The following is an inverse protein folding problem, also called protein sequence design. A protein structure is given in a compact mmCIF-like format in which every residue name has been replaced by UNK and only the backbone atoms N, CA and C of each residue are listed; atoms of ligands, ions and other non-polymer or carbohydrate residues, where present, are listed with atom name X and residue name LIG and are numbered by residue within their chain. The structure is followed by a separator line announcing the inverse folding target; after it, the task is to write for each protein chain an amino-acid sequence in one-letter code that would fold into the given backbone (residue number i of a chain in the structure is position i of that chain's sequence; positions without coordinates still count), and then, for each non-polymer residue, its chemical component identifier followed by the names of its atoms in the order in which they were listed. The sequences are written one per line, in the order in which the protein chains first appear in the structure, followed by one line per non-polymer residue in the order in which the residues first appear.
data_IF_012524886242
#
_entry.id   IF_012524886242
#
_cell.length_a   1.000
_cell.length_b   1.000
_cell.length_c   1.000
_cell.angle_alpha   90.00
_cell.angle_beta   90.00
_cell.angle_gamma   90.00
#
_symmetry.space_group_name_H-M   'P 1'
#
loop_
_entity.id
_entity.type
_entity.pdbx_description
1 polymer ?
#
# COMPACT_ATOMS: atom_id res chain seq x y z
N UNK A 1 25.80 5.44 1.65
CA UNK A 1 24.96 5.37 0.47
C UNK A 1 24.58 3.73 0.51
N UNK A 2 25.67 2.52 0.39
CA UNK A 2 25.65 1.19 0.48
C UNK A 2 24.70 0.76 1.22
N UNK A 3 24.16 1.01 2.08
CA UNK A 3 23.17 0.26 3.84
C UNK A 3 21.98 0.33 2.99
N UNK A 4 21.63 1.76 2.76
CA UNK A 4 20.35 2.00 2.08
C UNK A 4 19.53 1.65 1.05
N UNK A 5 20.48 1.76 0.19
CA UNK A 5 20.54 1.04 -1.27
C UNK A 5 20.27 -0.97 -0.58
N UNK A 6 21.14 -1.53 0.09
CA UNK A 6 20.56 -2.72 0.63
C UNK A 6 19.52 -3.08 0.87
N UNK A 7 18.72 -1.92 1.99
CA UNK A 7 17.62 -2.02 2.62
C UNK A 7 16.42 -2.04 1.46
N UNK A 8 16.62 -1.17 0.17
CA UNK A 8 15.73 -0.97 -0.62
C UNK A 8 15.74 -1.83 -1.60
N UNK A 9 16.58 -2.69 -1.89
CA UNK A 9 16.69 -3.99 -3.13
C UNK A 9 16.39 -5.03 -2.25
N UNK A 10 16.56 -5.21 -0.95
CA UNK A 10 15.65 -6.56 -0.06
C UNK A 10 14.32 -6.12 0.09
N UNK A 11 13.89 -4.98 0.45
CA UNK A 11 12.27 -4.84 0.10
C UNK A 11 11.56 -5.06 -1.10
N UNK A 12 12.59 -4.37 -1.75
CA UNK A 12 12.06 -4.75 -3.26
C UNK A 12 11.97 -6.12 -3.28
N UNK A 13 12.82 -7.33 -3.37
CA UNK A 13 12.87 -8.15 -3.37
C UNK A 13 11.91 -9.28 -2.59
N UNK A 14 11.50 -8.90 -1.50
CA UNK A 14 10.46 -9.58 -0.53
C UNK A 14 9.26 -9.60 -1.04
N UNK A 15 8.80 -8.02 -1.56
CA UNK A 15 7.59 -7.62 -2.27
C UNK A 15 7.58 -8.71 -3.51
N UNK A 16 8.53 -8.58 -4.28
CA UNK A 16 8.65 -9.23 -5.41
C UNK A 16 8.44 -10.47 -5.34
N UNK A 17 8.65 -11.50 -4.63
CA UNK A 17 8.30 -12.55 -4.06
C UNK A 17 7.45 -13.22 -3.88
N UNK A 18 6.64 -12.03 -2.70
CA UNK A 18 5.57 -12.29 -2.11
C UNK A 18 4.60 -12.23 -3.45
N UNK A 19 4.64 -11.16 -3.92
CA UNK A 19 3.41 -11.12 -5.64
C UNK A 19 3.98 -12.05 -6.17
N UNK A 20 5.06 -12.41 -6.94
CA UNK A 20 5.19 -13.84 -7.74
C UNK A 20 4.63 -15.08 -6.94
N UNK A 21 4.85 -15.34 -5.70
CA UNK A 21 4.24 -16.94 -5.07
C UNK A 21 2.64 -16.75 -4.44
N UNK A 22 1.94 -15.35 -4.25
CA UNK A 22 1.01 -15.39 -4.33
C UNK A 22 -0.28 -15.48 -5.52
N UNK A 23 0.75 -15.16 -6.68
CA UNK A 23 -0.17 -15.30 -7.91
C UNK A 23 -0.09 -16.77 -8.69
N UNK A 24 1.23 -17.32 -8.39
CA UNK A 24 1.66 -18.55 -8.78
C UNK A 24 0.19 -19.71 -8.03
N UNK A 25 0.20 -19.21 -6.72
CA UNK A 25 -1.03 -20.48 -5.74
C UNK A 25 -1.98 -19.72 -5.91
N UNK A 26 -2.36 -18.66 -6.87
CA UNK A 26 -3.76 -18.11 -7.13
C UNK A 26 -4.29 -19.01 -8.63
N UNK A 27 -3.01 -19.64 -9.47
CA UNK A 27 -2.86 -19.83 -10.47
C UNK A 27 -2.82 -21.32 -10.49
N UNK A 28 -2.38 -21.77 -9.20
CA UNK A 28 -2.68 -23.35 -9.22
C UNK A 28 -4.11 -23.60 -8.51
N UNK A 29 -4.38 -22.88 -7.64
CA UNK A 29 -5.83 -22.83 -7.52
C UNK A 29 -7.00 -23.26 -7.83
N UNK A 30 -6.80 -21.92 -9.41
CA UNK A 30 -7.60 -21.39 -10.66
C UNK A 30 -7.59 -22.84 -11.72
N UNK A 31 -6.26 -23.61 -11.20
CA UNK A 31 -6.50 -24.24 -12.70
C UNK A 31 -7.04 -25.87 -12.56
N UNK A 32 -7.00 -26.01 -10.81
CA UNK A 32 -7.70 -26.99 -10.14
C UNK A 32 -9.03 -26.38 -9.35
N UNK A 33 -10.28 -25.53 -10.37
CA UNK A 33 -11.09 -25.26 -9.68
C UNK A 33 -11.93 -26.04 -10.83
N UNK A 34 -13.05 -26.38 -10.35
CA UNK A 34 -14.32 -27.29 -11.28
C UNK A 34 -14.29 -26.48 -12.78
N UNK A 35 -14.67 -25.39 -12.65
CA UNK A 35 -14.32 -24.48 -14.16
C UNK A 35 -13.53 -24.69 -14.98
N UNK A 36 -11.87 -25.28 -14.70
CA UNK A 36 -11.27 -25.40 -15.66
C UNK A 36 -10.83 -26.52 -15.68
N UNK A 37 -11.47 -27.43 -15.16
CA UNK A 37 -11.37 -29.20 -15.14
C UNK A 37 -11.35 -29.86 -16.41
N UNK A 38 -11.97 -29.66 -17.23
CA UNK A 38 -12.34 -29.75 -18.49
C UNK A 38 -11.63 -29.56 -19.75
N UNK A 39 -11.04 -28.38 -19.26
CA UNK A 39 -10.11 -27.87 -20.53
C UNK A 39 -8.47 -28.45 -20.12
N UNK A 40 -8.31 -29.37 -21.75
CA UNK A 40 -7.51 -30.21 -22.30
C UNK A 40 -6.14 -29.57 -22.52
N UNK A 41 -5.66 -28.82 -21.07
CA UNK A 41 -4.50 -28.01 -21.70
C UNK A 41 -3.60 -28.42 -22.25
N UNK A 42 -2.62 -27.95 -23.68
CA UNK A 42 -1.28 -28.65 -24.10
C UNK A 42 0.09 -28.22 -23.29
N UNK A 43 0.72 -28.47 -23.17
CA UNK A 43 2.20 -28.51 -22.90
C UNK A 43 2.69 -27.23 -23.22
N UNK A 44 2.45 -26.65 -24.18
CA UNK A 44 2.74 -25.12 -24.57
C UNK A 44 1.72 -24.13 -23.62
N UNK A 45 0.62 -24.14 -23.38
CA UNK A 45 -0.43 -23.64 -23.20
C UNK A 45 -0.02 -23.62 -21.04
N UNK A 46 0.29 -24.78 -20.60
CA UNK A 46 0.89 -24.73 -19.05
C UNK A 46 1.76 -23.67 -19.52
N UNK A 47 3.22 -23.72 -20.14
CA UNK A 47 4.17 -22.98 -20.22
C UNK A 47 4.03 -21.42 -20.54
N UNK A 48 2.95 -21.14 -21.11
CA UNK A 48 2.70 -19.98 -21.05
C UNK A 48 1.71 -18.88 -20.37
N UNK A 49 0.97 -19.95 -19.44
CA UNK A 49 0.12 -19.57 -18.27
C UNK A 49 1.03 -19.53 -16.95
N UNK A 50 2.38 -20.12 -16.58
CA UNK A 50 3.51 -19.93 -15.86
C UNK A 50 4.14 -18.79 -16.22
N UNK A 51 4.67 -18.76 -17.31
CA UNK A 51 5.85 -17.97 -17.76
C UNK A 51 4.98 -16.34 -17.85
N UNK A 52 3.96 -16.56 -18.88
CA UNK A 52 3.47 -15.26 -18.81
C UNK A 52 2.80 -14.35 -17.31
N UNK A 53 2.74 -15.16 -16.64
CA UNK A 53 1.60 -14.83 -15.53
C UNK A 53 2.39 -14.75 -14.62
N UNK A 54 3.90 -15.43 -14.52
CA UNK A 54 4.51 -14.29 -13.77
C UNK A 54 5.86 -13.27 -13.89
N UNK A 55 5.99 -13.13 -15.19
CA UNK A 55 6.06 -11.69 -15.85
C UNK A 55 5.45 -11.06 -15.42
N UNK A 56 4.02 -10.77 -15.26
CA UNK A 56 2.90 -9.86 -15.31
C UNK A 56 2.96 -9.57 -13.31
N UNK A 57 3.24 -10.74 -12.64
CA UNK A 57 3.16 -10.43 -11.54
C UNK A 57 4.65 -9.84 -10.96
N UNK A 58 5.32 -9.80 -11.62
CA UNK A 58 6.84 -8.90 -11.67
C UNK A 58 6.38 -7.53 -11.99
N UNK A 59 6.18 -7.31 -12.87
CA UNK A 59 5.10 -5.77 -13.61
C UNK A 59 4.60 -5.19 -12.43
N UNK A 60 3.45 -5.81 -12.12
CA UNK A 60 2.84 -5.40 -10.83
C UNK A 60 3.11 -5.47 -9.66
N UNK A 61 4.12 -5.95 -9.05
CA UNK A 61 5.37 -5.80 -8.22
C UNK A 61 6.46 -4.37 -8.44
N UNK A 62 6.50 -4.95 -9.47
CA UNK A 62 7.19 -3.11 -9.82
C UNK A 62 6.60 -2.28 -10.00
N UNK A 63 5.49 -1.97 -10.24
CA UNK A 63 4.89 -0.63 -10.35
C UNK A 63 4.34 -0.21 -8.86
N UNK A 64 3.92 -1.38 -8.10
CA UNK A 64 3.71 -1.48 -6.69
C UNK A 64 4.33 -1.01 -5.94
N UNK A 65 6.16 -1.04 -5.85
CA UNK A 65 6.92 -0.88 -5.40
C UNK A 65 7.07 0.18 -5.67
N UNK A 66 7.32 0.91 -6.69
CA UNK A 66 7.15 2.03 -6.89
C UNK A 66 7.06 3.52 -6.09
N UNK A 67 5.23 3.00 -5.92
CA UNK A 67 4.78 4.21 -5.15
C UNK A 67 4.94 4.21 -3.37
N UNK A 68 5.89 2.63 -3.23
CA UNK A 68 6.49 2.63 -1.88
C UNK A 68 7.98 3.18 -1.98
N UNK A 69 8.50 3.01 -3.12
CA UNK A 69 9.78 3.87 -3.32
C UNK A 69 9.58 5.42 -3.22
N UNK A 70 8.85 6.15 -3.61
CA UNK A 70 8.36 7.39 -3.51
C UNK A 70 7.36 7.71 -2.04
N UNK A 71 6.97 6.99 -1.14
CA UNK A 71 6.78 7.38 0.21
C UNK A 71 7.85 7.09 0.84
N UNK A 72 8.83 5.74 0.62
CA UNK A 72 9.85 6.19 1.48
C UNK A 72 11.09 7.15 1.06
N UNK A 73 11.12 7.83 -0.04
CA UNK A 73 12.13 9.45 -0.35
C UNK A 73 11.01 10.19 0.69
N UNK A 74 9.96 10.40 0.48
CA UNK A 74 9.09 11.29 0.89
C UNK A 74 9.45 11.35 2.78
N UNK A 75 10.02 10.44 3.29
CA UNK A 75 10.72 9.77 4.33
C UNK A 75 11.88 10.11 4.68
N UNK A 76 12.60 10.93 3.83
CA UNK A 76 13.96 11.10 4.11
C UNK A 76 14.45 12.01 4.90
N UNK A 77 15.34 12.27 5.59
CA UNK A 77 16.09 12.74 6.14
C UNK A 77 16.37 14.29 5.85
N UNK A 78 16.47 14.34 4.92
CA UNK A 78 16.92 15.85 4.19
C UNK A 78 16.28 17.09 4.19
N UNK A 79 14.71 16.81 4.11
CA UNK A 79 13.92 17.86 4.87
C UNK A 79 13.98 18.23 6.20
N UNK A 80 14.52 17.51 7.04
CA UNK A 80 14.78 18.15 8.54
C UNK A 80 15.88 18.87 8.42
N UNK A 81 16.82 18.95 7.18
CA UNK A 81 18.30 19.99 7.79
C UNK A 81 17.96 21.42 6.92
N UNK A 82 18.43 21.90 7.93
CA UNK A 82 18.53 23.83 7.90
C UNK A 82 19.07 23.81 6.35
N UNK A 83 18.47 24.67 5.49
CA UNK A 83 17.04 25.65 6.25
C UNK A 83 16.20 25.25 5.77
N UNK A 84 15.83 24.30 5.03
CA UNK A 84 14.91 23.54 3.85
C UNK A 84 13.58 23.15 5.11
N UNK A 85 13.95 22.81 6.33
CA UNK A 85 13.02 22.59 7.69
C UNK A 85 12.07 23.76 7.58
N UNK A 86 12.57 24.92 8.00
CA UNK A 86 11.76 26.22 8.03
C UNK A 86 11.73 26.53 6.82
N UNK A 87 11.67 26.41 5.89
CA UNK A 87 10.96 26.45 4.57
C UNK A 87 9.79 25.69 4.15
N UNK A 88 9.83 24.79 4.43
CA UNK A 88 8.50 23.49 4.40
C UNK A 88 7.81 23.83 5.73
N UNK A 89 8.27 24.15 6.75
CA UNK A 89 7.13 24.97 8.14
C UNK A 89 6.62 26.04 7.57
N UNK A 90 7.17 26.92 7.15
CA UNK A 90 6.29 28.30 6.63
C UNK A 90 5.72 28.27 5.57
N UNK A 91 5.98 27.18 4.46
CA UNK A 91 4.56 26.97 3.80
C UNK A 91 3.64 26.07 4.02
N UNK A 92 3.79 25.11 4.75
CA UNK A 92 2.23 24.40 5.25
C UNK A 92 1.69 25.62 6.17
N UNK A 93 2.62 26.31 6.98
CA UNK A 93 1.75 27.06 7.64
C UNK A 93 1.46 28.32 7.34
N UNK A 94 1.66 28.74 6.04
CA UNK A 94 0.94 29.88 5.23
C UNK A 94 0.02 29.13 4.56
N UNK A 95 -0.14 28.05 4.21
CA UNK A 95 -0.77 27.19 3.39
C UNK A 95 -2.44 26.88 4.58
N UNK A 96 -2.01 26.36 5.79
CA UNK A 96 -3.24 26.39 6.58
C UNK A 96 -3.78 27.85 7.13
N UNK A 97 -2.96 28.88 7.29
CA UNK A 97 -3.20 30.12 7.40
C UNK A 97 -4.04 30.67 6.01
N UNK A 98 -3.97 30.39 5.07
CA UNK A 98 -4.56 30.87 4.19
C UNK A 98 -6.22 29.97 3.76
N UNK A 99 -5.84 28.81 3.84
CA UNK A 99 -6.95 27.88 4.08
C UNK A 99 -8.18 27.67 5.24
N UNK A 100 -7.64 28.63 5.97
CA UNK A 100 -8.49 28.37 7.62
C UNK A 100 -9.20 30.50 7.34
N UNK A 101 -8.49 31.28 6.91
CA UNK A 101 -8.37 32.91 7.13
C UNK A 101 -8.96 33.45 6.05
N UNK A 102 -8.69 33.01 4.43
CA UNK A 102 -9.10 33.62 3.28
C UNK A 102 -10.44 32.68 2.86
N UNK A 103 -11.16 33.33 1.96
CA UNK A 103 -12.13 32.53 1.08
C UNK A 103 -11.46 32.10 0.22
N UNK A 104 -11.86 30.62 -0.24
CA UNK A 104 -10.69 30.00 -0.89
C UNK A 104 -12.01 29.17 -1.85
N UNK A 105 -11.29 28.65 -3.22
CA UNK A 105 -11.72 27.82 -4.24
C UNK A 105 -12.77 26.78 -3.20
N UNK A 106 -12.21 26.80 -2.44
CA UNK A 106 -13.38 25.17 -1.14
C UNK A 106 -14.25 25.83 -0.98
N UNK A 107 -14.56 27.17 -0.27
CA UNK A 107 -15.70 27.21 0.03
C UNK A 107 -16.52 27.58 -0.94
N UNK A 108 -16.61 27.77 -2.16
CA UNK A 108 -18.04 27.75 -3.49
C UNK A 108 -18.16 26.26 -3.69
N UNK A 109 -17.73 25.13 -3.10
CA UNK A 109 -17.71 23.68 -3.20
C UNK A 109 -18.73 23.22 -2.18
N UNK A 110 -18.22 23.55 -0.73
CA UNK A 110 -19.01 23.21 -0.17
C UNK A 110 -18.69 23.48 1.44
N UNK A 111 -19.38 23.60 2.15
CA UNK A 111 -19.30 24.27 3.41
C UNK A 111 -18.84 23.20 4.36
N UNK A 112 -18.03 22.50 4.54
CA UNK A 112 -17.16 21.58 4.91
C UNK A 112 -16.01 21.54 4.46
N UNK A 113 -15.94 21.60 3.16
CA UNK A 113 -14.12 21.34 2.33
C UNK A 113 -13.11 22.27 3.31
N UNK A 114 -13.80 23.53 3.15
CA UNK A 114 -12.19 24.46 3.88
C UNK A 114 -12.08 23.78 5.22
N UNK A 115 -12.81 23.23 5.84
CA UNK A 115 -12.89 22.65 7.52
C UNK A 115 -11.90 21.77 7.08
N UNK A 116 -12.67 20.80 6.37
CA UNK A 116 -11.95 19.09 6.27
C UNK A 116 -10.49 19.57 5.56
N UNK A 117 -10.10 20.59 4.66
CA UNK A 117 -8.47 21.07 4.02
C UNK A 117 -7.58 21.54 5.18
N UNK A 118 -8.36 22.46 5.93
CA UNK A 118 -7.21 23.30 7.06
C UNK A 118 -7.11 22.26 8.17
N UNK A 119 -7.97 21.12 8.62
CA UNK A 119 -7.80 20.03 9.51
C UNK A 119 -6.72 19.21 8.75
N UNK A 120 -6.44 18.90 7.63
CA UNK A 120 -5.24 18.09 7.24
C UNK A 120 -4.53 18.92 7.01
N UNK A 121 -4.54 20.16 7.07
CA UNK A 121 -3.25 21.30 6.70
C UNK A 121 -2.71 21.37 7.99
N UNK A 122 -3.42 21.81 8.97
CA UNK A 122 -2.87 21.64 10.10
C UNK A 122 -2.37 20.52 10.82
N UNK A 123 -2.79 19.07 10.63
CA UNK A 123 -2.55 17.96 11.12
C UNK A 123 -1.05 17.98 10.45
N UNK A 124 -0.50 17.90 9.59
CA UNK A 124 0.29 18.21 8.34
C UNK A 124 1.38 19.01 9.17
N UNK A 125 0.70 20.20 9.08
CA UNK A 125 1.82 21.50 9.88
C UNK A 125 2.30 21.26 11.43
N UNK A 126 1.50 20.65 12.20
CA UNK A 126 1.62 20.14 13.78
C UNK A 126 2.13 18.84 14.02
N UNK A 127 2.37 18.01 12.86
CA UNK A 127 3.22 16.62 12.88
C UNK A 127 4.57 16.71 12.62
N UNK A 128 4.39 17.83 11.59
CA UNK A 128 5.85 18.31 10.81
C UNK A 128 6.40 18.67 11.53
N UNK A 129 6.21 19.64 12.69
CA UNK A 129 6.90 20.58 13.61
C UNK A 129 7.33 19.90 14.86
N UNK A 130 5.99 18.81 15.20
CA UNK A 130 6.84 17.68 16.30
C UNK A 130 7.72 16.77 15.94
N UNK A 131 7.69 16.98 14.80
CA UNK A 131 9.04 15.91 14.18
C UNK A 131 10.21 16.32 14.13
N UNK A 132 10.09 18.04 13.83
CA UNK A 132 11.14 18.49 13.40
C UNK A 132 11.74 18.82 15.03
N UNK A 133 10.99 19.21 16.38
CA UNK A 133 11.82 19.31 17.20
C UNK A 133 12.20 18.49 18.19
N UNK A 134 11.17 17.14 17.94
CA UNK A 134 11.24 16.21 18.89
C UNK A 134 12.00 14.70 18.07
N UNK A 135 13.63 14.50 18.05
CA UNK A 135 13.93 13.33 17.45
C UNK A 135 13.23 11.94 17.66
N UNK A 136 13.16 12.00 19.05
CA UNK A 136 12.17 10.31 19.38
C UNK A 136 10.79 10.58 18.47
N UNK A 137 10.18 11.20 18.58
CA UNK A 137 8.85 11.55 17.86
C UNK A 137 8.79 11.36 16.69
N UNK A 138 9.87 11.48 15.82
CA UNK A 138 10.19 11.51 14.36
C UNK A 138 10.75 9.85 13.91
N UNK A 139 11.51 9.23 14.85
CA UNK A 139 11.46 7.76 14.86
C UNK A 139 10.30 7.25 15.10
N UNK A 140 9.84 7.36 15.80
CA UNK A 140 8.91 6.35 16.23
C UNK A 140 7.46 6.55 15.27
N UNK A 141 6.82 8.14 14.65
CA UNK A 141 6.53 8.20 13.51
C UNK A 141 6.70 7.94 12.42
N UNK A 142 7.80 7.44 12.33
CA UNK A 142 8.66 7.16 10.77
C UNK A 142 8.36 5.74 10.87
N UNK A 143 8.98 4.85 12.04
CA UNK A 143 8.42 3.66 11.86
C UNK A 143 7.17 2.81 12.17
N UNK A 144 5.66 4.04 12.70
CA UNK A 144 4.31 3.25 12.80
C UNK A 144 3.99 3.56 10.95
N UNK A 145 4.36 4.47 10.41
CA UNK A 145 4.01 4.96 9.12
C UNK A 145 4.25 3.90 7.96
N UNK A 146 6.26 4.06 8.28
CA UNK A 146 6.54 2.64 7.16
C UNK A 146 5.53 0.97 7.74
N UNK A 147 5.37 0.82 8.98
CA UNK A 147 4.68 -0.63 8.89
C UNK A 147 3.27 -0.82 8.73
N UNK A 148 2.61 0.71 9.04
CA UNK A 148 1.25 0.54 8.07
C UNK A 148 1.13 0.23 6.89
N UNK A 149 2.11 1.25 6.06
CA UNK A 149 2.32 0.91 4.67
C UNK A 149 2.49 -0.23 3.94
N UNK A 150 3.91 -1.02 4.90
CA UNK A 150 3.79 -1.95 4.25
C UNK A 150 2.91 -3.43 4.70
N UNK A 151 2.12 -2.79 5.81
CA UNK A 151 0.54 -4.07 6.19
C UNK A 151 -0.33 -3.73 4.82
N UNK A 152 -0.51 -2.50 4.76
CA UNK A 152 -1.74 -2.30 3.90
C UNK A 152 -1.24 -2.76 1.97
N UNK A 153 0.25 -2.60 2.15
CA UNK A 153 0.69 -3.20 0.60
C UNK A 153 0.78 -4.83 0.43
N UNK A 154 1.04 -5.38 2.21
CA UNK A 154 0.28 -6.98 1.86
C UNK A 154 -0.76 -7.00 1.93
N UNK A 155 -1.46 -6.47 2.63
CA UNK A 155 -3.42 -6.76 2.35
C UNK A 155 -3.84 -6.55 1.12
N UNK A 156 -3.23 -5.44 0.41
CA UNK A 156 -3.44 -5.61 -0.93
C UNK A 156 -3.32 -6.76 -1.43
N UNK A 157 -2.10 -6.95 -1.82
CA UNK A 157 -1.82 -8.29 -2.55
C UNK A 157 -2.77 -10.00 -2.31
N UNK A 158 -2.32 -10.19 -0.58
CA UNK A 158 -3.58 -10.72 -0.22
C UNK A 158 -4.94 -10.76 -0.88
N UNK A 159 -6.00 -9.16 -0.57
CA UNK A 159 -6.86 -9.06 -0.74
C UNK A 159 -7.45 -9.46 -2.58
N UNK A 160 -6.14 -9.08 -3.23
CA UNK A 160 -6.14 -9.24 -4.75
C UNK A 160 -6.58 -10.81 -4.79
N UNK A 161 -5.34 -11.47 -4.57
CA UNK A 161 -6.08 -13.31 -4.53
C UNK A 161 -7.10 -13.02 -4.31
N UNK A 162 -6.99 -13.30 -3.22
CA UNK A 162 -8.88 -13.75 -2.49
C UNK A 162 -9.82 -13.32 -3.42
N UNK A 163 -10.03 -11.70 -3.56
CA UNK A 163 -11.33 -11.33 -4.37
C UNK A 163 -11.11 -11.58 -5.94
N UNK A 164 -10.00 -11.94 -6.58
CA UNK A 164 -9.65 -13.03 -7.71
C UNK A 164 -10.29 -14.14 -8.19
N UNK A 165 -9.92 -14.79 -7.09
CA UNK A 165 -10.20 -16.16 -7.06
C UNK A 165 -12.35 -16.12 -6.36
N UNK A 166 -13.01 -14.86 -5.74
CA UNK A 166 -14.61 -15.17 -5.76
C UNK A 166 -14.55 -14.48 -7.38
N UNK A 167 -14.30 -13.62 -7.79
CA UNK A 167 -14.36 -13.07 -9.34
C UNK A 167 -14.46 -13.92 -10.56
N UNK A 168 -13.03 -15.37 -10.37
CA UNK A 168 -13.25 -16.14 -10.89
C UNK A 168 -14.45 -17.43 -11.06
N UNK A 169 -15.00 -17.89 -9.81
CA UNK A 169 -16.07 -18.74 -9.61
C UNK A 169 -17.38 -17.78 -10.13
N UNK A 170 -17.39 -16.15 -10.23
CA UNK A 170 -18.51 -15.68 -10.66
C UNK A 170 -18.71 -15.62 -12.04
N UNK A 171 -17.69 -15.96 -13.13
CA UNK A 171 -17.64 -14.70 -14.47
C UNK A 171 -16.85 -16.09 -15.02
N UNK A 172 -15.99 -17.10 -14.37
CA UNK A 172 -14.94 -17.99 -15.03
C UNK A 172 -14.03 -17.36 -16.02
N UNK A 173 -13.62 -16.19 -15.54
CA UNK A 173 -12.20 -15.42 -16.13
C UNK A 173 -11.59 -14.21 -15.30
N UNK A 174 -10.34 -14.32 -15.96
CA UNK A 174 -9.80 -13.27 -14.49
C UNK A 174 -10.24 -11.86 -14.57
N UNK A 175 -9.43 -11.16 -13.70
CA UNK A 175 -10.07 -10.04 -13.74
C UNK A 175 -9.97 -9.17 -15.09
N UNK A 176 -10.81 -8.37 -15.69
CA UNK A 176 -11.30 -7.75 -16.83
C UNK A 176 -12.02 -6.59 -16.57
N UNK A 177 -12.22 -5.36 -17.76
CA UNK A 177 -12.97 -3.91 -17.37
C UNK A 177 -14.43 -4.85 -16.86
N UNK A 178 -15.19 -5.56 -16.66
CA UNK A 178 -16.21 -6.15 -16.23
C UNK A 178 -15.60 -5.95 -14.33
N UNK A 179 -14.71 -5.73 -13.54
CA UNK A 179 -14.54 -5.47 -12.74
C UNK A 179 -13.87 -4.19 -12.18
N UNK A 180 -14.16 -3.48 -13.44
CA UNK A 180 -14.38 -1.92 -13.59
C UNK A 180 -15.32 -1.72 -12.89
N UNK A 181 -16.65 -1.92 -13.92
CA UNK A 181 -17.95 -2.10 -13.27
C UNK A 181 -18.83 -1.82 -12.44
N UNK A 182 -17.70 -3.30 -11.41
CA UNK A 182 -18.64 -3.13 -10.58
C UNK A 182 -18.01 -2.16 -9.51
N UNK A 183 -17.07 -1.44 -9.71
CA UNK A 183 -16.24 -0.21 -9.24
C UNK A 183 -17.44 0.69 -9.28
N UNK A 184 -17.94 0.91 -10.19
CA UNK A 184 -18.98 1.86 -10.72
C UNK A 184 -20.16 1.85 -9.65
N UNK A 185 -20.61 0.77 -9.48
CA UNK A 185 -22.15 0.28 -9.12
C UNK A 185 -21.68 -0.50 -7.41
N UNK A 186 -20.82 0.42 -6.81
CA UNK A 186 -20.18 -0.09 -5.39
C UNK A 186 -21.25 -0.87 -4.62
N UNK A 187 -22.28 0.47 -4.52
CA UNK A 187 -22.98 -0.10 -3.30
C UNK A 187 -23.87 -1.45 -3.49
N UNK A 188 -24.42 -1.74 -4.92
CA UNK A 188 -25.26 -2.66 -5.10
C UNK A 188 -24.63 -4.00 -5.31
N UNK A 189 -23.00 -4.36 -5.18
CA UNK A 189 -22.16 -5.11 -5.64
C UNK A 189 -21.58 -6.10 -3.89
N UNK A 190 -21.62 -4.46 -3.28
CA UNK A 190 -21.27 -4.62 -1.76
C UNK A 190 -22.59 -5.06 -0.82
N UNK A 191 -24.02 -5.06 -1.42
CA UNK A 191 -25.54 -5.32 -1.11
C UNK A 191 -24.97 -6.71 -1.40
N UNK A 192 -24.67 -7.22 -2.82
CA UNK A 192 -25.18 -8.45 -3.11
C UNK A 192 -24.20 -9.39 -2.42
N UNK A 193 -22.95 -8.90 -2.23
CA UNK A 193 -21.47 -9.52 -1.72
C UNK A 193 -22.09 -10.09 -0.22
N UNK A 194 -22.92 -9.20 0.95
CA UNK A 194 -22.87 -8.91 1.92
C UNK A 194 -24.29 -10.36 1.81
N UNK A 195 -24.67 -10.11 1.29
CA UNK A 195 -26.03 -11.72 1.06
C UNK A 195 -24.98 -13.05 0.85
N UNK A 196 -24.59 -12.81 -0.22
CA UNK A 196 -24.08 -13.81 -0.76
C UNK A 196 -22.49 -14.92 0.03
N UNK A 197 -22.15 -13.68 0.98
CA UNK A 197 -20.77 -14.46 1.32
C UNK A 197 -20.64 -13.89 3.33
N UNK A 198 -20.43 -14.42 3.56
CA UNK A 198 -20.19 -14.53 5.04
C UNK A 198 -18.73 -13.17 5.74
N UNK A 199 -19.31 -11.80 5.27
CA UNK A 199 -18.14 -10.91 4.63
C UNK A 199 -16.99 -10.97 6.15
N UNK A 200 -18.00 -10.88 7.45
CA UNK A 200 -17.29 -10.76 8.38
C UNK A 200 -16.04 -11.60 8.89
N UNK A 201 -16.03 -12.97 8.36
CA UNK A 201 -15.41 -13.91 9.32
C UNK A 201 -13.93 -13.77 8.03
N UNK A 202 -14.69 -13.47 6.54
CA UNK A 202 -13.47 -13.67 5.72
C UNK A 202 -12.37 -12.59 6.35
N UNK A 203 -13.25 -11.01 6.16
CA UNK A 203 -12.30 -9.57 6.33
C UNK A 203 -11.33 -10.28 7.51
N UNK A 204 -11.95 -10.70 8.35
CA UNK A 204 -11.04 -10.83 9.65
C UNK A 204 -9.83 -12.04 9.24
N UNK A 205 -10.24 -13.04 8.37
CA UNK A 205 -9.25 -13.96 7.84
C UNK A 205 -7.91 -13.07 7.04
N UNK A 206 -8.40 -11.99 6.30
CA UNK A 206 -7.24 -11.39 5.34
C UNK A 206 -6.82 -11.03 6.31
N UNK A 207 -7.27 -10.11 7.89
CA UNK A 207 -6.23 -9.27 8.56
C UNK A 207 -5.39 -10.12 9.43
N UNK A 208 -6.12 -10.86 9.47
CA UNK A 208 -5.14 -12.44 10.17
C UNK A 208 -3.97 -12.80 9.37
N UNK A 209 -3.78 -13.16 8.27
CA UNK A 209 -2.95 -13.78 7.23
C UNK A 209 -2.50 -12.84 6.96
N UNK A 210 -2.61 -11.36 6.38
CA UNK A 210 -2.48 -10.12 6.30
C UNK A 210 -1.04 -9.69 7.18
N UNK A 211 -1.09 -9.68 8.74
CA UNK A 211 -0.84 -9.46 10.00
C UNK A 211 0.44 -10.44 9.98
N UNK A 212 0.24 -11.56 9.68
CA UNK A 212 1.29 -12.88 10.16
C UNK A 212 2.23 -13.12 8.87
N UNK A 213 1.78 -12.26 7.66
CA UNK A 213 2.63 -12.11 6.52
C UNK A 213 3.58 -11.33 6.84
N UNK A 214 2.93 -10.23 7.28
CA UNK A 214 3.95 -8.45 7.10
C UNK A 214 4.61 -8.78 8.51
N UNK A 215 4.18 -9.38 9.80
CA UNK A 215 5.38 -9.51 11.17
C UNK A 215 6.18 -10.76 10.60
N UNK A 216 6.37 -11.81 9.79
CA UNK A 216 7.02 -13.10 9.41
C UNK A 216 8.36 -12.25 8.18
N UNK A 217 7.48 -11.54 7.06
CA UNK A 217 8.92 -10.90 6.19
C UNK A 217 9.37 -10.05 6.85
N UNK A 218 9.03 -8.94 7.89
CA UNK A 218 9.74 -7.79 8.69
C UNK A 218 10.17 -7.39 10.00
N UNK A 219 9.93 -8.97 10.62
CA UNK A 219 10.20 -8.71 11.97
C UNK A 219 12.41 -8.52 12.00
N UNK A 220 12.22 -8.92 10.74
CA UNK A 220 14.15 -8.52 11.05
C UNK A 220 14.53 -7.55 10.95
N UNK A 221 13.70 -6.66 9.77
CA UNK A 221 14.45 -5.40 9.12
C UNK A 221 13.73 -3.98 10.18
N UNK A 222 12.78 -4.02 11.11
CA UNK A 222 12.58 -3.17 12.64
C UNK A 222 13.72 -3.09 13.25
N UNK A 223 14.87 -3.78 13.31
CA UNK A 223 16.18 -3.51 13.70
C UNK A 223 17.21 -2.46 13.16
N UNK A 224 16.74 -2.58 11.26
CA UNK A 224 17.51 -1.76 10.59
C UNK A 224 16.91 -0.14 10.54
N UNK A 225 15.58 -0.39 11.19
CA UNK A 225 15.26 0.74 11.20
C UNK A 225 15.86 2.16 12.68
N UNK A 226 15.53 1.50 13.31
CA UNK A 226 16.31 1.54 14.62
C UNK A 226 17.69 1.73 14.81
N UNK A 227 18.69 0.70 14.48
CA UNK A 227 19.84 1.50 14.30
C UNK A 227 20.24 2.61 12.95
N UNK A 228 19.51 2.58 11.91
CA UNK A 228 19.61 3.65 11.08
C UNK A 228 19.37 5.12 11.82
N UNK A 229 18.19 4.93 12.83
CA UNK A 229 17.56 6.01 13.61
C UNK A 229 18.67 6.66 15.16
N UNK A 230 19.76 5.21 15.34
CA UNK A 230 20.72 5.54 16.53
C UNK A 230 21.99 5.83 15.86
N UNK A 231 22.29 5.58 15.22
CA UNK A 231 23.83 5.92 14.30
C UNK A 231 24.29 7.17 13.33
N UNK A 232 22.86 7.99 13.38
CA UNK A 232 23.09 9.04 13.00
C UNK A 232 23.20 10.02 13.50
N UNK A 233 24.76 10.92 12.58
CA UNK A 233 25.94 12.23 13.60
C UNK A 233 25.01 13.28 13.83
N UNK A 234 24.86 13.72 14.97
CA UNK A 234 24.67 14.88 15.81
C UNK A 234 25.41 15.88 14.46
N UNK A 235 24.24 16.39 13.45
CA UNK A 235 24.59 17.90 13.31
C UNK A 235 24.06 18.99 13.79
#
# INVERSE_FOLDING_TARGET
MSRSLNLVSGLYLKISILTIVAGLVLRIVLLFNGQTSDLGFSPGEWCQVFLLGAMNDLCAATIGFGFLWLFMMSVSETKYRKPWSYIILGILAAAFCYVTFCNTIFDEYCSVAPQVASGILGFWAGTFALRLFFRGFRSYWTTVWFALIITLYVGAIVFNAISEYFFWNEFGVRYNFIAVDYLVYTNEVVGNIMESYPVLPMSLGIIVVTLLITWYLFRRDQGCFDASAKNRPSA
#
